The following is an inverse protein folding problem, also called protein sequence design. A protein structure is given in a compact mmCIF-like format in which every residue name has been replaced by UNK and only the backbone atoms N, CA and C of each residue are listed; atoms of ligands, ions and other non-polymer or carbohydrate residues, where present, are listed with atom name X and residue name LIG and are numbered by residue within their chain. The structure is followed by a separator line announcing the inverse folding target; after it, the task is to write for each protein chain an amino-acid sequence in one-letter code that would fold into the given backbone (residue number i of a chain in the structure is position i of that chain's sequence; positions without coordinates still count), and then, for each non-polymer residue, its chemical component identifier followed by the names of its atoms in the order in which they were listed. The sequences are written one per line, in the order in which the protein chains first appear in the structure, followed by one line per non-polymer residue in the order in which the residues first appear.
data_IF_960144863500
#
_entry.id   IF_960144863500
#
_cell.length_a   1.000
_cell.length_b   1.000
_cell.length_c   1.000
_cell.angle_alpha   90.00
_cell.angle_beta   90.00
_cell.angle_gamma   90.00
#
_symmetry.space_group_name_H-M   'P 1'
#
loop_
_entity.id
_entity.type
_entity.pdbx_description
1 polymer ?
#
# COMPACT_ATOMS: atom_id res chain seq x y z
N UNK A 1 0.65 -38.35 -22.29
CA UNK A 1 1.11 -37.82 -21.20
C UNK A 1 0.89 -36.69 -21.00
N UNK A 2 0.05 -35.77 -19.50
CA UNK A 2 -0.60 -34.97 -19.59
C UNK A 2 0.05 -33.29 -19.41
N UNK A 3 -0.11 -32.42 -20.58
CA UNK A 3 0.11 -30.72 -20.56
C UNK A 3 -0.50 -30.85 -19.20
N UNK A 4 0.38 -30.14 -18.18
CA UNK A 4 -0.34 -29.10 -17.47
C UNK A 4 -0.97 -28.10 -17.65
N UNK A 5 -2.19 -28.34 -17.63
CA UNK A 5 -3.09 -27.39 -17.39
C UNK A 5 -2.71 -25.77 -16.83
N UNK A 6 -2.63 -24.84 -17.77
CA UNK A 6 -2.72 -23.45 -16.80
C UNK A 6 -3.01 -23.29 -15.99
N UNK A 7 -2.71 -22.91 -14.86
CA UNK A 7 -3.16 -23.38 -13.37
C UNK A 7 -3.79 -21.61 -13.56
N UNK A 8 -4.43 -21.04 -13.59
CA UNK A 8 -5.21 -19.70 -14.40
C UNK A 8 -6.43 -19.35 -12.55
N UNK A 9 -5.87 -20.04 -11.96
CA UNK A 9 -6.28 -18.81 -10.26
C UNK A 9 -5.45 -17.88 -9.59
N UNK A 10 -6.07 -16.87 -9.47
CA UNK A 10 -5.33 -15.78 -9.15
C UNK A 10 -5.51 -15.32 -8.03
N UNK A 11 -5.22 -14.50 -7.23
CA UNK A 11 -5.41 -13.89 -6.01
C UNK A 11 -5.94 -12.16 -6.50
N UNK A 12 -7.37 -12.17 -6.93
CA UNK A 12 -8.18 -10.64 -7.13
C UNK A 12 -8.93 -10.26 -6.11
N UNK A 13 -8.36 -8.93 -5.64
CA UNK A 13 -9.10 -8.11 -4.69
C UNK A 13 -9.16 -9.05 -3.46
N UNK A 14 -8.57 -10.06 -3.06
CA UNK A 14 -8.23 -11.30 -1.67
C UNK A 14 -9.36 -12.41 -2.00
N UNK A 15 -9.96 -12.46 -3.55
CA UNK A 15 -10.04 -13.86 -3.32
C UNK A 15 -9.67 -14.51 -4.73
N UNK A 16 -9.60 -15.90 -4.30
CA UNK A 16 -8.88 -16.91 -5.52
C UNK A 16 -10.38 -16.58 -6.26
N UNK A 17 -9.74 -16.74 -7.75
CA UNK A 17 -10.34 -16.67 -8.90
C UNK A 17 -9.49 -17.24 -9.67
N UNK A 18 -10.69 -18.54 -10.34
CA UNK A 18 -10.13 -19.57 -11.46
C UNK A 18 -10.95 -18.97 -12.41
N UNK A 19 -10.23 -18.14 -13.19
CA UNK A 19 -10.15 -17.28 -14.79
C UNK A 19 -10.57 -18.31 -15.71
N UNK A 20 -10.63 -19.86 -15.32
CA UNK A 20 -11.20 -20.20 -16.50
C UNK A 20 -12.85 -20.97 -16.44
N UNK A 21 -13.48 -20.67 -15.21
CA UNK A 21 -14.55 -20.41 -15.04
C UNK A 21 -15.05 -19.25 -14.60
N UNK A 22 -14.76 -18.38 -15.27
CA UNK A 22 -15.39 -16.57 -15.30
C UNK A 22 -15.99 -16.61 -17.02
N UNK A 23 -17.10 -15.68 -17.09
CA UNK A 23 -17.02 -15.62 -18.15
C UNK A 23 -16.06 -14.81 -19.16
N UNK A 24 -16.23 -14.46 -20.52
CA UNK A 24 -14.85 -13.81 -21.26
C UNK A 24 -14.90 -12.48 -20.98
N UNK A 25 -16.15 -11.58 -20.77
CA UNK A 25 -15.97 -10.33 -20.30
C UNK A 25 -15.51 -10.16 -18.87
N UNK A 26 -16.12 -11.20 -17.75
CA UNK A 26 -15.02 -11.07 -16.76
C UNK A 26 -14.05 -11.44 -16.11
N UNK A 27 -13.19 -12.38 -17.36
CA UNK A 27 -11.99 -12.68 -17.25
C UNK A 27 -11.08 -11.35 -18.15
N UNK A 28 -11.47 -10.85 -18.92
CA UNK A 28 -10.72 -9.59 -19.92
C UNK A 28 -10.99 -8.13 -19.09
N UNK A 29 -12.06 -8.36 -18.11
CA UNK A 29 -12.01 -7.43 -16.79
C UNK A 29 -10.84 -7.34 -15.77
N UNK A 30 -10.84 -8.44 -15.51
CA UNK A 30 -10.11 -8.55 -14.28
C UNK A 30 -8.40 -8.85 -14.68
N UNK A 31 -8.35 -9.51 -16.05
CA UNK A 31 -6.59 -9.36 -16.41
C UNK A 31 -6.54 -8.03 -16.91
N UNK A 32 -7.29 -7.39 -17.53
CA UNK A 32 -7.02 -6.05 -17.66
C UNK A 32 -6.86 -5.03 -16.63
N UNK A 33 -7.18 -5.39 -15.48
CA UNK A 33 -6.52 -4.42 -13.83
C UNK A 33 -5.82 -5.54 -13.05
N UNK A 34 -5.25 -6.86 -13.73
CA UNK A 34 -3.96 -6.90 -13.29
C UNK A 34 -3.09 -6.93 -13.71
N UNK A 35 -3.45 -6.43 -15.35
CA UNK A 35 -2.36 -6.20 -15.88
C UNK A 35 -1.72 -4.56 -16.29
N UNK A 36 -2.93 -3.55 -15.30
CA UNK A 36 -2.88 -2.03 -14.76
C UNK A 36 -1.66 -2.69 -13.37
N UNK A 37 -0.43 -1.86 -13.57
CA UNK A 37 0.02 -2.55 -12.53
C UNK A 37 -0.41 -1.30 -10.75
N UNK A 38 0.15 -2.42 -9.92
CA UNK A 38 -0.45 -2.23 -8.63
C UNK A 38 -0.76 -0.64 -8.44
N UNK A 39 -2.03 -0.06 -8.70
CA UNK A 39 -2.38 1.79 -8.43
C UNK A 39 -2.12 2.43 -7.63
N UNK A 40 -1.68 1.50 -6.35
CA UNK A 40 -1.27 2.19 -5.01
C UNK A 40 0.61 2.41 -5.38
N UNK A 41 1.23 1.63 -6.03
CA UNK A 41 2.32 2.13 -5.91
C UNK A 41 3.47 2.97 -5.90
N UNK A 42 3.20 4.23 -6.67
CA UNK A 42 3.30 5.13 -6.41
C UNK A 42 3.14 6.27 -4.78
N UNK A 43 2.24 5.73 -4.48
CA UNK A 43 1.66 6.19 -3.12
C UNK A 43 2.28 5.46 -1.97
N UNK A 44 3.18 4.09 -2.44
CA UNK A 44 3.26 3.79 -1.19
C UNK A 44 4.95 3.88 -1.20
N UNK A 45 5.02 4.18 -2.25
CA UNK A 45 6.64 5.08 -2.04
C UNK A 45 6.40 6.39 -1.82
N UNK A 46 5.85 7.25 -2.30
CA UNK A 46 5.73 7.98 -1.59
C UNK A 46 5.45 8.40 -0.01
N UNK A 47 4.85 7.17 0.43
CA UNK A 47 4.82 7.37 1.97
C UNK A 47 5.90 6.70 2.87
N UNK A 48 6.22 6.17 2.28
CA UNK A 48 7.76 5.97 2.58
C UNK A 48 8.47 6.59 2.83
N UNK A 49 9.16 7.27 1.61
CA UNK A 49 10.00 8.20 1.42
C UNK A 49 9.17 9.81 2.33
N UNK A 50 8.01 9.88 2.50
CA UNK A 50 7.70 11.12 3.60
C UNK A 50 7.69 10.70 4.58
N UNK A 51 6.98 9.48 5.01
CA UNK A 51 7.25 9.22 6.62
C UNK A 51 8.39 9.33 7.41
N UNK A 52 9.67 8.24 6.36
CA UNK A 52 11.05 8.51 6.55
C UNK A 52 11.37 10.17 6.82
N UNK A 53 11.45 10.83 5.50
CA UNK A 53 11.92 12.44 6.24
C UNK A 53 11.25 12.87 7.26
N UNK A 54 10.32 12.95 7.68
CA UNK A 54 9.67 13.26 8.44
C UNK A 54 10.06 13.17 9.93
N UNK A 55 10.15 11.59 9.98
CA UNK A 55 10.80 10.97 11.63
C UNK A 55 12.45 11.40 11.11
N UNK A 56 12.94 11.69 10.58
CA UNK A 56 14.24 12.29 10.54
C UNK A 56 14.13 13.34 11.19
N UNK A 57 13.67 14.51 10.05
CA UNK A 57 13.31 15.67 10.72
C UNK A 57 12.90 16.02 12.15
N UNK A 58 12.27 15.22 12.50
CA UNK A 58 11.52 15.64 13.94
C UNK A 58 12.35 14.98 14.68
N UNK A 59 13.46 13.75 14.32
CA UNK A 59 14.27 13.16 15.50
C UNK A 59 15.12 14.49 15.49
N UNK A 60 16.02 14.62 14.65
CA UNK A 60 17.05 15.46 14.28
C UNK A 60 16.62 16.71 14.74
N UNK A 61 15.53 17.55 15.29
CA UNK A 61 15.33 18.24 15.93
C UNK A 61 14.49 18.76 17.03
N UNK A 62 14.41 17.36 17.55
CA UNK A 62 14.25 17.17 19.47
C UNK A 62 15.62 16.41 20.13
N UNK A 63 16.51 16.06 18.96
CA UNK A 63 17.71 15.84 19.62
C UNK A 63 18.66 17.40 20.09
N UNK A 64 18.48 17.75 19.02
CA UNK A 64 18.95 19.48 18.81
C UNK A 64 18.49 20.14 19.96
N UNK A 65 17.24 20.11 20.47
CA UNK A 65 16.75 20.93 21.90
C UNK A 65 16.92 20.15 22.77
N UNK A 66 18.12 18.87 22.93
CA UNK A 66 18.21 18.44 24.01
C UNK A 66 16.71 17.73 24.88
N UNK A 67 15.86 17.17 24.10
CA UNK A 67 14.72 16.58 24.84
C UNK A 67 15.22 15.25 24.95
N UNK A 68 14.17 14.98 26.30
CA UNK A 68 14.65 13.68 26.84
C UNK A 68 13.95 12.09 25.75
N UNK A 69 14.30 11.11 25.64
CA UNK A 69 14.86 10.20 25.07
C UNK A 69 13.35 9.30 25.15
N UNK A 70 12.56 9.46 25.92
CA UNK A 70 11.47 9.40 26.13
C UNK A 70 10.49 9.68 25.19
N UNK A 71 10.34 11.29 25.39
CA UNK A 71 8.95 12.57 24.68
C UNK A 71 9.40 12.16 23.16
N UNK A 72 10.80 11.83 22.87
CA UNK A 72 11.46 11.40 21.57
C UNK A 72 10.32 10.16 20.94
N UNK A 73 10.50 9.04 21.97
CA UNK A 73 9.95 7.98 21.21
C UNK A 73 8.24 8.07 21.26
N UNK A 74 7.81 8.94 22.04
CA UNK A 74 6.61 8.99 22.14
C UNK A 74 6.10 10.18 21.10
N UNK A 75 6.42 11.38 20.59
CA UNK A 75 6.52 11.86 19.46
C UNK A 75 6.43 10.88 17.92
N UNK A 76 7.33 10.01 17.68
CA UNK A 76 8.28 9.56 16.83
C UNK A 76 6.37 8.55 17.04
N UNK A 77 6.01 8.28 17.50
CA UNK A 77 5.12 6.98 17.39
C UNK A 77 3.59 7.53 16.87
N UNK A 78 3.78 8.83 17.86
CA UNK A 78 2.55 9.68 17.54
C UNK A 78 2.67 10.38 15.99
N UNK A 79 3.83 10.93 15.09
CA UNK A 79 4.43 11.05 13.95
C UNK A 79 4.03 9.81 13.22
N UNK A 80 4.24 8.82 13.17
CA UNK A 80 3.83 7.51 12.59
C UNK A 80 2.22 7.16 12.34
N UNK A 81 1.46 7.12 14.07
CA UNK A 81 0.34 6.95 13.66
C UNK A 81 -0.60 8.04 12.45
N UNK A 82 -0.17 9.31 12.69
CA UNK A 82 -0.80 10.57 11.65
C UNK A 82 -0.76 10.06 10.60
N UNK A 83 0.94 9.66 10.21
CA UNK A 83 1.01 9.60 8.83
C UNK A 83 0.45 8.16 8.11
N UNK A 84 0.43 7.33 8.98
CA UNK A 84 -0.50 5.59 8.78
C UNK A 84 -1.54 6.32 8.26
N UNK A 85 -2.28 7.30 9.06
CA UNK A 85 -4.10 7.28 8.78
C UNK A 85 -3.78 8.10 7.84
N UNK A 86 -2.89 9.12 7.59
CA UNK A 86 -3.40 10.03 6.07
C UNK A 86 -3.14 9.35 4.69
N UNK A 87 -1.93 8.27 5.02
CA UNK A 87 -2.07 7.57 3.72
C UNK A 87 -2.86 6.61 3.62
N UNK A 88 -3.61 6.23 4.59
CA UNK A 88 -4.91 4.83 4.48
C UNK A 88 -6.23 6.14 3.89
N UNK A 89 -6.30 7.53 3.99
CA UNK A 89 -7.31 7.86 3.42
C UNK A 89 -6.69 7.94 2.23
N UNK A 90 -5.61 8.68 1.78
CA UNK A 90 -5.57 8.92 0.30
C UNK A 90 -5.46 7.41 -0.32
N UNK A 91 -4.86 6.50 -0.04
CA UNK A 91 -5.22 5.27 -1.00
C UNK A 91 -6.36 4.85 -1.00
N UNK A 92 -7.61 5.08 0.31
CA UNK A 92 -9.37 4.88 0.35
C UNK A 92 -9.54 5.54 -1.26
N UNK A 93 -9.19 6.47 -1.12
CA UNK A 93 -9.47 7.75 -2.38
C UNK A 93 -9.08 7.47 -3.80
N UNK A 94 -7.83 6.88 -3.92
CA UNK A 94 -7.21 6.52 -4.82
C UNK A 94 -8.23 5.12 -5.47
N UNK A 95 -8.30 4.19 -4.52
CA UNK A 95 -9.46 2.88 -5.00
C UNK A 95 -10.65 3.19 -5.00
N UNK A 96 -11.35 3.60 -4.41
CA UNK A 96 -12.95 4.31 -4.51
C UNK A 96 -13.37 5.49 -5.20
N UNK A 97 -13.24 6.56 -5.50
CA UNK A 97 -13.22 7.34 -5.95
C UNK A 97 -13.25 7.62 -7.28
N UNK A 98 -13.23 6.39 -8.01
CA UNK A 98 -12.95 6.93 -9.64
C UNK A 98 -14.13 7.03 -10.30
#
# INVERSE_FOLDING_TARGET
MATPAPQSILLFRGVEVELNRCSPATRQAITAEIGGGNPLADLEALEESTTANAVGQLAATMLASHTPAVDIEDALAELRAHMDEHFLQRKLVRLYER
#
